data_IF_723102939503
#
_entry.id   IF_723102939503
#
_cell.length_a   1.000
_cell.length_b   1.000
_cell.length_c   1.000
_cell.angle_alpha   90.00
_cell.angle_beta   90.00
_cell.angle_gamma   90.00
#
_symmetry.space_group_name_H-M   'P 1'
#
loop_
_entity.id
_entity.type
_entity.pdbx_description
1 polymer ?
#
# COMPACT_ATOMS: atom_id res chain seq x y z
N UNK A 1 74.05 20.08 -24.69
CA UNK A 1 73.63 21.01 -24.46
C UNK A 1 71.94 21.19 -24.42
N UNK A 2 71.74 21.13 -22.32
CA UNK A 2 70.61 20.53 -21.98
C UNK A 2 69.67 21.72 -22.00
N UNK A 3 68.13 21.71 -22.16
CA UNK A 3 67.14 22.55 -21.52
C UNK A 3 65.92 21.54 -22.11
N UNK A 4 64.47 21.31 -21.49
CA UNK A 4 64.14 20.96 -20.28
C UNK A 4 62.63 20.70 -20.53
N UNK A 5 62.77 19.28 -19.64
CA UNK A 5 60.79 19.33 -19.32
C UNK A 5 59.95 20.42 -19.08
N UNK A 6 58.73 20.45 -19.49
CA UNK A 6 57.27 20.30 -18.32
C UNK A 6 56.54 19.83 -19.70
N UNK A 7 55.41 18.16 -19.00
CA UNK A 7 54.74 17.67 -19.20
C UNK A 7 54.13 18.03 -18.01
N UNK A 8 52.86 19.28 -18.29
CA UNK A 8 51.79 19.02 -17.52
C UNK A 8 51.19 17.85 -17.44
N UNK A 9 51.27 17.45 -16.32
CA UNK A 9 50.11 16.02 -15.67
C UNK A 9 48.97 16.65 -16.33
N UNK A 10 48.00 16.15 -17.09
CA UNK A 10 46.39 16.30 -16.42
C UNK A 10 46.22 15.30 -15.46
N UNK A 11 46.46 15.37 -14.04
CA UNK A 11 46.04 15.11 -13.14
C UNK A 11 43.99 14.72 -13.49
N UNK A 12 43.93 13.51 -14.32
CA UNK A 12 42.00 13.21 -14.53
C UNK A 12 41.88 12.97 -13.11
N UNK A 13 41.14 13.61 -12.33
CA UNK A 13 39.70 13.26 -11.28
C UNK A 13 39.26 11.80 -11.96
N UNK A 14 39.59 11.31 -10.98
CA UNK A 14 38.81 9.76 -11.63
C UNK A 14 36.96 10.25 -11.53
N UNK A 15 36.43 10.39 -12.60
CA UNK A 15 35.16 10.56 -12.47
C UNK A 15 34.92 8.72 -11.47
N UNK A 16 34.41 8.94 -10.16
CA UNK A 16 33.50 7.60 -10.00
C UNK A 16 32.37 7.50 -10.09
N UNK A 17 32.19 6.65 -11.62
CA UNK A 17 31.23 5.94 -12.13
C UNK A 17 30.51 5.18 -11.24
N UNK A 18 29.63 6.09 -10.65
CA UNK A 18 28.89 4.97 -9.69
C UNK A 18 28.04 3.87 -10.52
N UNK A 19 28.20 2.73 -9.89
CA UNK A 19 28.41 1.65 -10.81
C UNK A 19 26.40 1.20 -10.56
N UNK A 20 26.09 -0.17 -10.80
CA UNK A 20 24.66 -0.32 -10.84
C UNK A 20 23.97 -0.56 -9.32
N UNK A 21 23.06 -0.37 -8.77
CA UNK A 21 22.94 -0.50 -7.48
C UNK A 21 22.70 -1.85 -7.40
N UNK A 22 23.39 -2.23 -6.17
CA UNK A 22 23.05 -3.71 -5.91
C UNK A 22 21.95 -3.70 -4.60
N UNK A 23 21.83 -4.87 -4.25
CA UNK A 23 21.17 -5.59 -3.35
C UNK A 23 21.88 -5.65 -2.13
N UNK A 24 22.92 -5.72 -1.89
CA UNK A 24 24.25 -5.52 -0.75
C UNK A 24 24.57 -4.24 -0.88
N UNK A 25 24.54 -3.01 -2.02
CA UNK A 25 24.24 -1.88 -1.44
C UNK A 25 23.78 -0.44 -0.67
N UNK A 26 22.33 -1.50 -1.44
CA UNK A 26 20.96 -0.86 -0.88
C UNK A 26 20.70 -1.53 0.72
N UNK A 27 21.22 -2.59 0.89
CA UNK A 27 20.66 -3.17 2.80
C UNK A 27 21.44 -2.57 3.29
N UNK A 28 23.01 -2.56 3.16
CA UNK A 28 23.93 -2.01 3.41
C UNK A 28 23.39 -0.01 4.06
N UNK A 29 22.88 0.24 2.99
CA UNK A 29 22.28 1.60 3.46
C UNK A 29 21.39 2.09 4.28
N UNK A 30 20.00 0.75 4.40
CA UNK A 30 18.49 0.92 4.90
C UNK A 30 19.45 0.42 6.59
N UNK A 31 20.86 -0.27 6.29
CA UNK A 31 21.09 -0.71 8.05
C UNK A 31 22.02 0.74 8.68
N UNK A 32 22.05 1.61 7.91
CA UNK A 32 22.85 2.80 8.26
C UNK A 32 21.78 3.76 8.51
N UNK A 33 20.62 3.61 7.97
CA UNK A 33 18.99 4.16 8.47
C UNK A 33 18.59 3.37 9.84
N UNK A 34 18.85 2.38 10.10
CA UNK A 34 18.28 2.15 11.19
C UNK A 34 18.00 3.19 12.04
N UNK A 35 17.24 3.03 12.88
CA UNK A 35 16.71 3.67 14.09
C UNK A 35 16.01 2.82 15.10
N UNK A 36 16.42 2.79 16.16
CA UNK A 36 16.17 2.04 17.47
C UNK A 36 14.55 2.47 18.11
N UNK A 37 14.04 4.19 17.76
CA UNK A 37 13.04 4.93 18.01
C UNK A 37 11.94 4.91 17.22
N UNK A 38 12.17 4.61 15.93
CA UNK A 38 11.47 4.49 14.45
C UNK A 38 11.00 2.83 14.83
N UNK A 39 11.89 1.82 15.61
CA UNK A 39 11.90 0.40 15.45
C UNK A 39 10.61 0.51 16.11
N UNK A 40 10.93 1.10 17.46
CA UNK A 40 9.93 0.56 18.79
C UNK A 40 8.62 1.19 18.29
N UNK A 41 8.09 2.47 17.34
CA UNK A 41 7.21 2.56 16.64
C UNK A 41 6.97 2.05 15.85
N UNK A 42 7.26 1.08 14.93
CA UNK A 42 6.52 0.23 14.15
C UNK A 42 6.81 -0.80 14.60
N UNK A 43 7.04 -1.53 15.22
CA UNK A 43 6.77 -2.79 16.09
C UNK A 43 5.30 -2.50 16.74
N UNK A 44 5.36 -1.73 16.70
CA UNK A 44 3.63 -0.95 18.12
C UNK A 44 2.43 -1.17 16.52
N UNK A 45 2.84 -1.03 15.67
CA UNK A 45 2.08 -1.12 14.31
C UNK A 45 1.95 -2.61 13.79
N UNK A 46 3.10 -3.36 14.18
CA UNK A 46 3.14 -4.82 13.51
C UNK A 46 3.97 -4.76 12.25
N UNK A 47 5.39 -3.57 12.31
CA UNK A 47 6.35 -3.42 11.45
C UNK A 47 7.60 -3.83 11.81
N UNK A 48 8.15 -4.54 11.20
CA UNK A 48 9.78 -5.26 11.56
C UNK A 48 10.50 -4.33 11.38
N UNK A 49 10.61 -3.31 11.23
CA UNK A 49 11.83 -2.25 10.16
C UNK A 49 12.25 -1.10 11.10
N UNK A 50 13.62 -0.48 11.26
CA UNK A 50 13.77 0.37 12.34
C UNK A 50 13.87 1.71 10.98
N UNK A 51 13.59 1.70 9.86
CA UNK A 51 13.23 2.91 8.73
C UNK A 51 12.36 3.96 8.88
N UNK A 52 12.90 5.46 9.25
CA UNK A 52 11.67 6.36 8.92
C UNK A 52 11.28 6.31 7.33
N UNK A 53 9.70 6.53 7.19
CA UNK A 53 9.66 6.10 5.88
C UNK A 53 9.53 7.72 4.88
N UNK A 54 10.23 8.44 5.45
CA UNK A 54 10.59 9.60 4.71
C UNK A 54 12.10 9.56 4.31
N UNK A 55 13.05 8.80 5.02
CA UNK A 55 14.16 8.03 4.27
C UNK A 55 14.86 7.00 3.64
N UNK A 56 13.06 5.85 3.68
CA UNK A 56 12.95 5.18 2.43
C UNK A 56 12.43 5.60 0.96
N UNK A 57 11.67 6.65 1.25
CA UNK A 57 11.35 7.42 0.29
C UNK A 57 12.68 8.10 -0.30
N UNK A 58 13.41 9.02 0.45
CA UNK A 58 14.90 9.29 -0.03
C UNK A 58 15.69 8.62 -0.80
N UNK A 59 15.53 7.28 -0.46
CA UNK A 59 16.48 6.53 -0.59
C UNK A 59 15.95 5.86 -2.77
N UNK A 60 14.50 5.51 -2.83
CA UNK A 60 13.98 5.22 -3.71
C UNK A 60 13.68 6.55 -4.53
N UNK A 61 13.68 7.07 -4.42
CA UNK A 61 14.12 8.46 -4.96
C UNK A 61 15.59 8.66 -5.96
N UNK A 62 16.07 8.57 -4.80
CA UNK A 62 17.92 8.18 -5.93
C UNK A 62 17.97 7.28 -6.59
N UNK A 63 17.26 5.94 -6.35
CA UNK A 63 17.53 4.65 -6.71
C UNK A 63 16.62 4.98 -8.67
N UNK A 64 15.60 5.58 -8.47
CA UNK A 64 14.57 5.57 -9.46
C UNK A 64 13.78 4.36 -9.78
N UNK A 65 13.38 4.34 -10.60
CA UNK A 65 12.35 2.85 -11.15
C UNK A 65 13.32 1.99 -11.66
N UNK A 66 13.47 1.10 -10.57
CA UNK A 66 14.52 -0.10 -11.06
C UNK A 66 13.85 -1.69 -10.78
N UNK A 67 13.13 -2.04 -12.01
CA UNK A 67 12.58 -3.18 -11.62
C UNK A 67 13.19 -4.89 -11.13
N UNK A 68 13.94 -5.10 -11.87
CA UNK A 68 15.20 -6.64 -11.54
C UNK A 68 15.42 -5.93 -10.15
N UNK A 69 16.30 -4.65 -9.54
CA UNK A 69 17.01 -4.69 -8.25
C UNK A 69 15.85 -4.80 -7.43
N UNK A 70 14.50 -4.20 -8.08
CA UNK A 70 13.18 -4.44 -6.55
C UNK A 70 12.56 -5.89 -6.51
N UNK A 71 12.71 -6.80 -7.36
CA UNK A 71 12.24 -8.06 -7.63
C UNK A 71 13.25 -8.85 -6.37
N UNK A 72 14.82 -8.31 -6.71
CA UNK A 72 15.89 -8.92 -6.08
C UNK A 72 15.96 -8.59 -4.83
N UNK A 73 15.48 -7.33 -4.44
CA UNK A 73 15.21 -6.92 -3.03
C UNK A 73 13.89 -6.96 -1.86
N UNK A 74 12.50 -7.64 -2.99
CA UNK A 74 11.92 -8.35 -2.64
C UNK A 74 12.02 -9.63 -1.91
N UNK A 75 12.88 -10.08 -2.74
CA UNK A 75 13.45 -11.94 -2.71
C UNK A 75 14.10 -11.82 -0.96
N UNK A 76 14.46 -10.66 -0.59
CA UNK A 76 15.20 -10.36 0.65
C UNK A 76 14.35 -11.05 1.82
N UNK A 77 13.15 -11.10 1.41
CA UNK A 77 12.35 -10.65 2.72
C UNK A 77 12.12 -9.94 4.27
N UNK A 78 13.76 -8.80 3.69
CA UNK A 78 13.93 -7.75 4.87
C UNK A 78 12.65 -6.83 4.33
N UNK A 79 12.19 -6.26 5.65
CA UNK A 79 10.72 -4.96 5.20
C UNK A 79 11.35 -4.32 5.14
N UNK A 80 12.08 -4.05 5.51
CA UNK A 80 13.13 -2.16 4.91
C UNK A 80 12.99 -2.02 3.33
N UNK A 81 13.93 -3.48 2.90
CA UNK A 81 14.40 -4.00 1.66
C UNK A 81 12.76 -4.12 0.56
N UNK A 82 11.92 -4.62 0.88
CA UNK A 82 10.52 -4.72 0.58
C UNK A 82 9.84 -3.75 -0.09
N UNK A 83 10.12 -2.40 1.13
CA UNK A 83 9.34 -1.53 0.72
C UNK A 83 10.12 -0.32 0.15
N UNK A 84 11.42 -0.50 0.21
CA UNK A 84 12.02 0.37 -1.30
C UNK A 84 11.41 -0.69 -2.52
N UNK A 85 11.69 -1.90 -2.39
CA UNK A 85 11.39 -2.60 -3.75
C UNK A 85 9.82 -2.01 -4.34
N UNK A 86 8.64 -2.18 -3.27
CA UNK A 86 7.49 -1.33 -4.04
C UNK A 86 7.75 0.00 -4.82
N UNK A 87 8.96 0.96 -4.06
CA UNK A 87 8.99 2.16 -4.56
C UNK A 87 9.46 2.31 -5.83
N UNK A 88 10.22 1.68 -6.07
CA UNK A 88 11.08 1.66 -7.25
C UNK A 88 10.48 0.61 -8.15
N UNK A 89 10.01 -0.23 -8.13
CA UNK A 89 9.08 -1.56 -8.96
C UNK A 89 8.17 -0.96 -10.23
N UNK A 90 8.36 -1.78 -11.31
CA UNK A 90 7.19 -0.88 -12.21
C UNK A 90 6.44 -1.77 -12.55
N UNK A 91 5.11 -1.57 -11.77
CA UNK A 91 3.70 -1.98 -11.42
C UNK A 91 3.31 -2.83 -12.18
N UNK A 92 3.28 -2.64 -13.36
CA UNK A 92 2.71 -3.20 -14.72
C UNK A 92 3.13 -4.45 -15.29
N UNK A 93 4.71 -4.82 -14.36
CA UNK A 93 5.55 -5.40 -14.90
C UNK A 93 5.40 -7.13 -14.44
N UNK A 94 4.78 -7.57 -13.61
CA UNK A 94 4.34 -8.24 -12.58
C UNK A 94 3.55 -8.81 -13.34
N UNK A 95 3.43 -10.66 -13.00
CA UNK A 95 2.43 -11.17 -14.07
C UNK A 95 1.83 -11.67 -12.66
N UNK A 96 0.21 -12.37 -12.98
CA UNK A 96 -0.75 -12.75 -12.52
C UNK A 96 -0.27 -13.28 -11.19
N UNK A 97 0.37 -14.63 -11.44
CA UNK A 97 1.13 -15.26 -10.39
C UNK A 97 1.96 -15.11 -9.39
N UNK A 98 2.59 -14.11 -9.67
CA UNK A 98 3.81 -13.10 -8.92
C UNK A 98 3.17 -12.50 -8.18
N UNK A 99 2.40 -11.79 -8.30
CA UNK A 99 1.45 -10.63 -7.69
C UNK A 99 0.58 -11.60 -5.86
N UNK A 100 -0.07 -12.83 -6.63
CA UNK A 100 -0.52 -13.46 -5.34
C UNK A 100 0.55 -14.17 -4.73
N UNK A 101 1.67 -14.38 -5.17
CA UNK A 101 2.68 -15.03 -4.94
C UNK A 101 3.32 -13.75 -3.65
N UNK A 102 3.47 -12.60 -4.07
CA UNK A 102 4.13 -11.76 -3.30
C UNK A 102 3.28 -11.11 -2.25
N UNK A 103 1.82 -11.03 -2.40
CA UNK A 103 0.69 -10.86 -1.13
C UNK A 103 0.74 -11.88 0.00
N UNK A 104 1.07 -13.12 -0.50
CA UNK A 104 0.92 -13.95 0.70
C UNK A 104 2.41 -14.24 1.18
N UNK A 105 3.34 -13.32 0.45
CA UNK A 105 4.34 -13.30 1.30
C UNK A 105 4.58 -12.09 2.29
N UNK A 106 4.09 -10.42 1.63
CA UNK A 106 4.02 -9.53 3.03
C UNK A 106 3.37 -9.85 3.95
N UNK A 107 4.13 -10.02 4.52
CA UNK A 107 3.87 -10.15 6.28
C UNK A 107 3.59 -8.67 7.23
N UNK A 108 4.58 -8.07 7.23
CA UNK A 108 3.77 -6.60 7.49
C UNK A 108 3.09 -6.14 7.27
N UNK A 109 2.32 -4.95 7.68
CA UNK A 109 1.25 -4.43 7.60
C UNK A 109 1.61 -3.57 6.46
N UNK A 110 2.41 -2.68 6.83
CA UNK A 110 3.17 -1.89 6.17
C UNK A 110 3.21 -1.93 4.09
N UNK A 111 4.16 -3.47 4.67
CA UNK A 111 4.39 -3.95 3.00
C UNK A 111 3.12 -4.48 2.23
N UNK A 112 2.07 -5.10 2.99
CA UNK A 112 0.97 -5.40 2.82
C UNK A 112 -0.18 -4.09 1.84
N UNK A 113 0.28 -3.29 2.38
CA UNK A 113 -1.18 -1.77 2.19
C UNK A 113 -0.43 -1.42 0.93
N UNK A 114 1.17 -1.07 1.40
CA UNK A 114 1.73 -0.45 0.13
C UNK A 114 1.81 -1.32 -1.46
N UNK A 115 2.18 -2.44 -1.13
CA UNK A 115 1.89 -3.66 -2.09
C UNK A 115 0.44 -3.57 -3.03
N UNK A 116 -0.69 -3.68 -2.32
CA UNK A 116 -1.61 -3.54 -2.83
C UNK A 116 -2.23 -2.35 -3.55
N UNK A 117 -1.50 -1.14 -2.79
CA UNK A 117 -1.90 0.35 -3.59
C UNK A 117 -0.91 0.45 -4.23
N UNK A 118 0.13 0.44 -4.37
CA UNK A 118 1.36 0.87 -5.42
C UNK A 118 1.40 0.29 -6.61
N UNK A 119 1.25 -1.14 -6.03
CA UNK A 119 1.25 -1.87 -7.14
C UNK A 119 -0.20 -2.82 -7.60
N UNK A 120 -0.71 -3.46 -6.91
CA UNK A 120 -1.52 -4.48 -7.41
C UNK A 120 -3.29 -3.64 -8.32
N UNK A 121 -3.65 -2.19 -7.25
CA UNK A 121 -4.22 -1.10 -8.32
C UNK A 121 -4.17 -0.60 -9.37
N UNK A 122 -2.87 -0.45 -9.47
CA UNK A 122 -2.44 -0.46 -10.90
C UNK A 122 -1.72 -1.47 -12.27
N UNK A 123 -2.05 -2.17 -11.24
CA UNK A 123 -1.91 -3.56 -12.76
C UNK A 123 -3.23 -4.22 -13.55
N UNK A 124 -3.05 -4.68 -14.81
CA UNK A 124 -4.18 -5.60 -15.69
C UNK A 124 -4.50 -6.12 -14.70
N UNK A 125 -4.07 -7.09 -14.15
CA UNK A 125 -4.77 -8.28 -13.22
C UNK A 125 -5.63 -8.11 -12.05
N UNK A 126 -5.60 -6.84 -11.88
CA UNK A 126 -6.62 -5.80 -10.72
C UNK A 126 -8.09 -6.53 -10.87
N UNK A 127 -8.31 -6.49 -11.36
CA UNK A 127 -9.81 -7.67 -11.18
C UNK A 127 -10.07 -8.45 -11.57
N UNK A 128 -9.17 -9.81 -11.71
CA UNK A 128 -9.07 -11.47 -11.32
C UNK A 128 -8.65 -11.30 -10.38
N UNK A 129 -7.61 -10.56 -9.91
CA UNK A 129 -7.07 -10.64 -8.32
C UNK A 129 -8.03 -10.28 -7.22
N UNK A 130 -8.66 -8.97 -7.79
CA UNK A 130 -9.78 -8.97 -6.44
C UNK A 130 -11.11 -10.08 -6.57
N UNK A 131 -11.68 -10.43 -7.17
CA UNK A 131 -12.53 -11.74 -7.32
C UNK A 131 -11.88 -12.89 -6.61
N UNK A 132 -10.60 -13.48 -6.89
CA UNK A 132 -10.36 -14.38 -6.62
C UNK A 132 -9.72 -13.97 -4.75
N UNK A 133 -9.16 -12.89 -4.56
CA UNK A 133 -8.83 -12.58 -3.11
C UNK A 133 -9.98 -12.34 -2.32
N UNK A 134 -11.07 -11.69 -2.86
CA UNK A 134 -12.34 -11.46 -2.19
C UNK A 134 -12.83 -12.86 -1.14
N UNK A 135 -12.75 -13.85 -2.26
CA UNK A 135 -13.19 -14.98 -1.96
C UNK A 135 -12.37 -16.32 -1.16
N UNK A 136 -10.76 -15.30 -0.81
CA UNK A 136 -9.90 -16.29 -0.07
C UNK A 136 -10.39 -16.79 1.13
N UNK A 137 -10.16 -17.71 1.69
CA UNK A 137 -10.40 -18.11 3.20
C UNK A 137 -9.44 -17.43 3.95
N UNK A 138 -8.27 -17.29 3.72
CA UNK A 138 -7.18 -16.10 4.15
C UNK A 138 -8.12 -14.82 4.61
N UNK A 139 -8.13 -14.26 5.82
CA UNK A 139 -8.08 -13.02 5.71
C UNK A 139 -7.49 -11.97 5.51
N UNK A 140 -6.38 -12.17 5.77
CA UNK A 140 -4.95 -10.76 4.82
C UNK A 140 -5.37 -11.18 3.71
N UNK A 141 -5.97 -12.19 2.67
CA UNK A 141 -5.64 -12.02 1.42
C UNK A 141 -7.28 -11.40 1.08
N UNK A 142 -8.20 -11.94 1.65
CA UNK A 142 -9.23 -11.37 1.67
C UNK A 142 -9.41 -10.30 1.72
N UNK A 143 -8.68 -9.60 2.20
CA UNK A 143 -8.42 -7.97 2.85
C UNK A 143 -7.85 -6.92 1.53
N UNK A 144 -7.14 -7.87 1.26
CA UNK A 144 -6.60 -6.75 -0.36
C UNK A 144 -8.02 -7.19 -1.15
N UNK A 145 -8.26 -8.30 -1.44
CA UNK A 145 -9.90 -8.06 -2.11
C UNK A 145 -10.24 -7.19 -2.11
N UNK A 146 -10.80 -7.10 -0.95
CA UNK A 146 -12.10 -5.79 -0.38
C UNK A 146 -11.43 -4.27 -0.57
N UNK A 147 -10.00 -4.07 -0.54
CA UNK A 147 -9.53 -2.88 -0.42
C UNK A 147 -9.63 -2.88 -2.07
N UNK A 148 -9.28 -3.85 -2.83
CA UNK A 148 -9.58 -3.58 -4.33
C UNK A 148 -11.36 -3.30 -4.76
N UNK A 149 -11.64 -3.81 -3.91
CA UNK A 149 -13.26 -3.66 -4.28
C UNK A 149 -13.83 -2.43 -4.15
N UNK A 150 -13.58 -2.09 -2.85
CA UNK A 150 -13.68 -0.18 -2.96
C UNK A 150 -12.90 0.79 -3.20
N UNK A 151 -11.75 0.40 -4.56
CA UNK A 151 -11.53 1.50 -5.51
C UNK A 151 -12.47 0.92 -6.52
N UNK A 152 -12.32 0.03 -7.16
CA UNK A 152 -13.49 -0.25 -8.14
C UNK A 152 -14.98 0.32 -7.87
N UNK A 153 -15.44 0.42 -6.68
CA UNK A 153 -17.10 1.31 -6.05
C UNK A 153 -16.91 2.44 -6.82
N UNK A 154 -15.52 3.07 -6.77
CA UNK A 154 -15.23 4.52 -6.98
C UNK A 154 -15.41 5.03 -8.16
N UNK A 155 -14.48 3.92 -9.14
CA UNK A 155 -13.68 4.09 -10.02
C UNK A 155 -14.10 3.70 -11.29
N UNK A 156 -14.96 2.69 -11.24
CA UNK A 156 -15.39 1.50 -12.25
C UNK A 156 -16.67 1.02 -11.49
N UNK A 157 -17.50 1.49 -11.18
CA UNK A 157 -18.50 0.08 -10.23
C UNK A 157 -19.66 -0.24 -11.34
N UNK A 158 -19.70 -0.31 -12.74
CA UNK A 158 -19.98 -0.39 -13.89
C UNK A 158 -20.25 -2.10 -13.72
N UNK A 159 -21.18 -3.01 -13.50
CA UNK A 159 -20.84 -4.70 -13.60
C UNK A 159 -20.96 -4.71 -11.89
N UNK A 160 -21.05 -4.29 -11.04
CA UNK A 160 -20.72 -4.44 -9.55
C UNK A 160 -22.03 -4.78 -8.78
N UNK A 161 -22.20 -5.76 -8.57
CA UNK A 161 -23.54 -6.16 -7.84
C UNK A 161 -23.29 -5.07 -6.17
N UNK A 162 -23.81 -4.33 -6.31
CA UNK A 162 -23.73 -3.63 -4.89
C UNK A 162 -24.33 -4.10 -3.88
N UNK A 163 -25.85 -4.07 -4.00
CA UNK A 163 -26.77 -4.85 -3.08
C UNK A 163 -26.28 -6.16 -2.62
N UNK A 164 -25.89 -7.26 -3.43
CA UNK A 164 -24.65 -8.21 -2.93
C UNK A 164 -23.65 -8.46 -2.27
N UNK A 165 -22.80 -6.91 -2.39
CA UNK A 165 -21.59 -6.16 -1.75
C UNK A 165 -22.25 -6.49 0.06
N UNK A 166 -23.43 -5.16 -0.08
CA UNK A 166 -24.09 -4.67 1.25
C UNK A 166 -24.36 -5.96 1.92
N UNK A 167 -25.15 -6.89 1.57
CA UNK A 167 -25.80 -8.03 2.05
C UNK A 167 -23.90 -9.14 2.34
N UNK A 168 -23.10 -9.14 2.20
CA UNK A 168 -21.92 -9.88 2.65
C UNK A 168 -21.35 -9.27 3.28
N UNK A 169 -21.77 -7.52 3.46
CA UNK A 169 -20.77 -6.49 4.55
C UNK A 169 -22.01 -6.55 5.73
N UNK A 170 -23.22 -6.92 5.40
CA UNK A 170 -24.08 -7.24 6.46
C UNK A 170 -23.78 -8.33 7.29
N UNK A 171 -23.46 -9.38 6.90
CA UNK A 171 -23.55 -10.55 7.41
C UNK A 171 -22.35 -11.33 7.74
N UNK A 172 -21.42 -10.20 7.80
CA UNK A 172 -19.64 -10.97 7.89
C UNK A 172 -18.92 -9.69 8.39
N UNK A 173 -19.21 -8.49 8.12
CA UNK A 173 -17.97 -7.01 8.79
C UNK A 173 -17.87 -7.43 9.88
N UNK A 174 -19.19 -7.60 11.05
CA UNK A 174 -19.16 -7.43 12.62
C UNK A 174 -18.18 -8.26 12.97
N UNK A 175 -18.31 -9.75 12.39
CA UNK A 175 -17.07 -10.43 12.90
C UNK A 175 -15.78 -10.69 12.17
N UNK A 176 -15.47 -10.15 11.23
CA UNK A 176 -14.44 -10.66 10.64
C UNK A 176 -12.86 -9.85 10.88
N UNK A 177 -11.72 -10.05 10.66
CA UNK A 177 -10.27 -9.72 11.80
C UNK A 177 -10.36 -8.59 11.06
N UNK A 178 -9.50 -7.37 12.37
CA UNK A 178 -9.23 -5.83 12.04
C UNK A 178 -8.81 -5.58 10.33
N UNK A 179 -8.40 -5.97 10.28
CA UNK A 179 -7.88 -5.67 8.56
C UNK A 179 -9.13 -5.85 7.51
N UNK A 180 -9.21 -7.13 7.57
CA UNK A 180 -10.76 -7.63 6.94
C UNK A 180 -11.71 -6.61 7.16
N UNK A 181 -12.08 -6.51 8.20
CA UNK A 181 -13.03 -5.67 8.88
C UNK A 181 -12.98 -4.29 8.64
N UNK A 182 -11.72 -3.68 8.69
CA UNK A 182 -11.75 -2.36 7.80
C UNK A 182 -11.88 -2.21 6.81
N UNK A 183 -11.31 -3.04 5.79
CA UNK A 183 -11.28 -2.73 4.26
C UNK A 183 -12.59 -3.13 3.64
N UNK A 184 -13.32 -4.20 4.46
CA UNK A 184 -15.48 -3.94 4.25
C UNK A 184 -15.77 -2.69 4.74
N UNK A 185 -15.92 -2.25 6.03
CA UNK A 185 -15.97 -0.92 6.76
C UNK A 185 -15.78 0.14 5.37
N UNK A 186 -14.27 0.43 4.49
CA UNK A 186 -14.23 0.71 3.77
C UNK A 186 -14.78 1.21 2.53
N UNK A 187 -15.45 -0.20 2.39
CA UNK A 187 -16.10 -0.97 0.83
C UNK A 187 -17.85 -0.01 1.25
N UNK A 188 -18.25 -0.32 2.34
CA UNK A 188 -19.57 0.27 2.97
C UNK A 188 -20.01 1.49 2.98
N UNK A 189 -18.44 2.74 3.37
CA UNK A 189 -18.55 4.00 2.86
C UNK A 189 -18.59 4.42 1.68
N UNK A 190 -17.98 3.57 1.07
CA UNK A 190 -18.00 4.14 -0.26
C UNK A 190 -18.56 3.89 -1.24
N UNK A 191 -19.44 2.79 -0.94
CA UNK A 191 -20.91 2.55 -1.42
C UNK A 191 -21.73 3.59 -1.18
N UNK A 192 -21.90 4.26 0.03
CA UNK A 192 -22.84 4.74 0.78
C UNK A 192 -22.63 6.27 -0.20
N UNK A 193 -21.30 6.79 0.21
CA UNK A 193 -20.65 8.12 -0.58
C UNK A 193 -20.87 8.08 -1.76
N UNK A 194 -20.63 7.31 -2.94
CA UNK A 194 -20.92 7.30 -4.43
C UNK A 194 -21.81 6.94 -4.78
N UNK A 195 -22.89 5.96 -4.13
CA UNK A 195 -24.06 5.48 -4.97
C UNK A 195 -25.23 5.99 -4.23
N UNK A 196 -25.73 6.81 -4.55
CA UNK A 196 -26.90 7.18 -3.91
C UNK A 196 -28.13 6.67 -3.53
N UNK A 197 -28.79 5.53 -4.77
CA UNK A 197 -29.73 4.62 -4.75
C UNK A 197 -29.54 3.47 -3.81
N UNK A 198 -28.11 3.47 -2.89
CA UNK A 198 -27.61 2.14 -1.91
C UNK A 198 -27.33 2.84 -0.56
N UNK A 199 -27.32 4.34 -0.54
CA UNK A 199 -26.75 5.23 0.68
C UNK A 199 -27.40 4.73 2.18
N UNK A 200 -28.77 4.51 1.75
CA UNK A 200 -29.52 4.59 2.89
C UNK A 200 -29.48 3.01 3.59
N UNK A 201 -29.00 2.35 2.65
CA UNK A 201 -29.09 0.79 3.10
C UNK A 201 -27.45 0.78 3.62
N UNK A 202 -26.55 1.34 2.94
CA UNK A 202 -25.05 1.25 3.81
C UNK A 202 -25.26 2.14 5.16
N UNK A 203 -25.84 2.93 5.13
CA UNK A 203 -25.97 3.73 6.70
C UNK A 203 -26.51 3.05 7.90
N UNK A 204 -28.13 2.54 7.42
CA UNK A 204 -28.46 1.15 8.35
C UNK A 204 -27.59 0.27 9.06
N UNK A 205 -26.93 -0.75 8.16
CA UNK A 205 -25.78 -1.36 7.66
C UNK A 205 -24.48 -0.76 9.12
N UNK A 206 -24.37 0.59 8.49
CA UNK A 206 -23.19 1.13 10.13
C UNK A 206 -23.67 1.47 10.92
N UNK A 207 -24.78 2.04 11.18
CA UNK A 207 -25.48 1.99 12.35
C UNK A 207 -25.59 0.95 13.39
N UNK A 208 -26.05 -0.13 13.04
CA UNK A 208 -26.41 -1.49 13.27
C UNK A 208 -25.33 -2.01 13.84
N UNK A 209 -24.24 -2.45 12.57
CA UNK A 209 -23.02 -3.29 12.79
C UNK A 209 -22.23 -2.20 14.26
N UNK A 210 -21.99 -0.92 14.34
CA UNK A 210 -21.08 0.16 14.74
C UNK A 210 -20.01 -0.32 14.56
N UNK A 211 -19.53 -1.16 13.94
CA UNK A 211 -17.80 -1.22 13.54
C UNK A 211 -17.01 0.64 13.42
N UNK A 212 -16.02 0.53 14.08
CA UNK A 212 -15.09 1.19 14.30
C UNK A 212 -15.63 2.55 14.99
N UNK A 213 -17.24 2.62 15.64
CA UNK A 213 -17.87 3.87 16.01
C UNK A 213 -17.13 4.52 16.68
N UNK A 214 -16.10 3.70 17.69
CA UNK A 214 -15.21 4.23 18.95
C UNK A 214 -13.82 4.47 18.60
N UNK A 215 -13.64 4.57 17.11
CA UNK A 215 -12.46 4.80 16.47
C UNK A 215 -11.66 5.69 17.10
N UNK A 216 -10.59 6.20 17.47
CA UNK A 216 -9.83 7.45 18.05
C UNK A 216 -9.50 8.52 16.61
N UNK A 217 -10.52 9.10 16.64
CA UNK A 217 -10.29 10.25 15.77
C UNK A 217 -9.82 11.77 16.23
N UNK A 218 -8.78 12.29 15.46
CA UNK A 218 -7.47 13.57 15.86
C UNK A 218 -8.96 14.56 15.51
N UNK A 219 -8.82 15.85 15.76
CA UNK A 219 -9.53 17.08 15.65
C UNK A 219 -8.86 17.07 14.02
N UNK A 220 -10.42 17.88 13.26
CA UNK A 220 -10.36 18.41 11.99
C UNK A 220 -10.28 16.85 10.89
N UNK A 221 -10.03 15.53 11.74
CA UNK A 221 -10.27 14.49 10.50
C UNK A 221 -11.77 13.91 10.91
N UNK A 222 -12.06 13.47 9.58
CA UNK A 222 -13.05 12.81 9.69
C UNK A 222 -13.42 11.23 10.05
N UNK A 223 -14.35 10.62 11.12
CA UNK A 223 -14.01 9.74 11.75
C UNK A 223 -14.24 8.63 10.48
N UNK A 224 -13.50 7.05 10.68
CA UNK A 224 -13.74 5.92 9.43
C UNK A 224 -15.11 5.05 10.05
N UNK A 225 -16.07 5.57 11.03
CA UNK A 225 -17.11 5.05 11.28
C UNK A 225 -18.06 5.15 10.09
N UNK A 226 -18.41 4.17 9.23
CA UNK A 226 -18.90 4.47 7.87
C UNK A 226 -20.47 5.77 7.63
N UNK A 227 -21.44 5.23 9.23
CA UNK A 227 -22.44 6.34 8.72
C UNK A 227 -21.95 8.14 9.05
N UNK A 228 -21.08 8.32 10.00
CA UNK A 228 -20.46 9.48 9.88
C UNK A 228 -19.46 10.01 8.69
N UNK A 229 -18.51 8.77 8.33
CA UNK A 229 -18.06 9.29 7.25
C UNK A 229 -18.81 9.45 5.70
N UNK A 230 -20.04 8.49 5.56
CA UNK A 230 -20.50 8.85 4.55
C UNK A 230 -20.93 10.32 4.69
N UNK A 231 -22.08 10.36 5.88
CA UNK A 231 -22.61 11.79 5.68
C UNK A 231 -21.64 12.91 5.52
N UNK A 232 -20.83 12.58 5.92
CA UNK A 232 -19.44 14.25 6.21
C UNK A 232 -19.05 14.38 4.46
N UNK A 233 -18.81 13.09 4.11
CA UNK A 233 -18.24 13.04 2.64
C UNK A 233 -19.28 13.45 1.60
N UNK A 234 -20.94 13.32 1.77
CA UNK A 234 -22.01 13.52 0.86
C UNK A 234 -21.89 15.22 1.29
N UNK A 235 -22.19 15.80 2.10
CA UNK A 235 -22.45 16.62 2.25
C UNK A 235 -21.20 17.79 2.01
N UNK A 236 -20.09 17.40 2.02
CA UNK A 236 -18.89 17.41 1.35
C UNK A 236 -18.87 17.94 -0.22
N UNK A 237 -19.53 16.54 -1.45
CA UNK A 237 -19.92 16.80 -2.47
C UNK A 237 -21.33 18.26 -2.87
N UNK A 238 -22.20 18.18 -1.99
CA UNK A 238 -23.43 18.84 -2.36
C UNK A 238 -22.64 20.84 -2.00
N UNK A 239 -21.31 20.93 -1.47
CA UNK A 239 -21.04 21.97 -1.21
C UNK A 239 -20.02 22.46 -2.24
N UNK A 240 -19.28 22.09 -2.82
CA UNK A 240 -18.35 21.88 -4.14
C UNK A 240 -19.13 22.50 -4.97
#
# INVERSE_FOLDING_TARGET
MERRRTSAGETGVPEVTAGVPTVADVLAELAELEDPRIRAVNEKHGDDHGVNLTSLRALAKRLRAHHDLARALWATSDTAAQLVALLICRPKSFEYDELDAMLRQARSPKVHDWFVNYVVKKNPHAERLRLEWTADPDPVVASAGWALTSERVVRKPEGLDLPGLLDTIEAGMKEAPDRLQWAMNHTLAQIGIEHEAQRARALDIGERLEVLKDYPTPPNCTSPFAPSWITEMVSRQERA
#
